data_IF_506951777264
#
_entry.id   IF_506951777264
#
_cell.length_a   1.000
_cell.length_b   1.000
_cell.length_c   1.000
_cell.angle_alpha   90.00
_cell.angle_beta   90.00
_cell.angle_gamma   90.00
#
_symmetry.space_group_name_H-M   'P 1'
#
loop_
_entity.id
_entity.type
_entity.pdbx_description
1 polymer ?
#
# COMPACT_ATOMS: atom_id res chain seq x y z
N UNK A 1 -4.74 -20.90 3.66
CA UNK A 1 -5.66 -19.73 2.27
C UNK A 1 -5.01 -20.48 1.58
N UNK A 2 -6.18 -20.27 0.74
CA UNK A 2 -6.21 -20.12 -0.99
C UNK A 2 -6.00 -18.91 -1.45
N UNK A 3 -4.82 -18.91 -2.03
CA UNK A 3 -4.23 -18.17 -3.14
C UNK A 3 -5.03 -17.62 -3.50
N UNK A 4 -6.16 -18.47 -4.59
CA UNK A 4 -7.38 -17.91 -5.75
C UNK A 4 -8.36 -16.57 -5.14
N UNK A 5 -8.61 -17.25 -3.70
CA UNK A 5 -9.35 -16.33 -3.03
C UNK A 5 -8.60 -14.80 -2.63
N UNK A 6 -7.51 -15.04 -2.57
CA UNK A 6 -7.12 -13.86 -2.23
C UNK A 6 -6.73 -12.67 -3.57
N UNK A 7 -6.10 -13.56 -4.67
CA UNK A 7 -6.13 -12.89 -5.80
C UNK A 7 -8.01 -12.17 -6.08
N UNK A 8 -9.12 -13.32 -6.26
CA UNK A 8 -10.47 -12.48 -6.69
C UNK A 8 -10.82 -11.08 -5.72
N UNK A 9 -10.05 -11.34 -4.18
CA UNK A 9 -10.60 -9.84 -3.64
C UNK A 9 -9.34 -9.11 -3.73
N UNK A 10 -8.00 -9.15 -4.03
CA UNK A 10 -7.15 -7.81 -4.93
C UNK A 10 -7.79 -7.73 -6.31
N UNK A 11 -8.08 -8.74 -7.34
CA UNK A 11 -9.04 -8.15 -8.52
C UNK A 11 -9.88 -7.57 -8.48
N UNK A 12 -11.24 -7.85 -7.86
CA UNK A 12 -12.61 -6.96 -7.02
C UNK A 12 -12.80 -5.84 -6.47
N UNK A 13 -11.77 -5.53 -5.52
CA UNK A 13 -11.98 -4.20 -4.84
C UNK A 13 -10.44 -3.53 -4.78
N UNK A 14 -11.10 -2.03 -4.27
CA UNK A 14 -9.95 -1.37 -4.27
C UNK A 14 -9.70 -1.31 -2.59
N UNK A 15 -8.88 -1.38 -2.81
CA UNK A 15 -7.38 -1.06 -1.33
C UNK A 15 -7.73 -0.04 -0.42
N UNK A 16 -8.23 0.24 0.71
CA UNK A 16 -8.11 0.77 1.94
C UNK A 16 -6.99 1.48 2.08
N UNK A 17 -6.76 3.19 1.69
CA UNK A 17 -5.98 4.22 2.38
C UNK A 17 -6.05 4.79 3.11
N UNK A 18 -4.92 5.12 3.21
CA UNK A 18 -5.08 6.56 4.62
C UNK A 18 -5.88 7.64 3.82
N UNK A 19 -6.62 8.41 4.38
CA UNK A 19 -7.17 9.92 4.14
C UNK A 19 -6.28 10.47 4.14
N UNK A 20 -6.82 12.03 3.60
CA UNK A 20 -6.25 13.15 3.42
C UNK A 20 -5.70 13.82 4.68
N UNK A 21 -6.95 13.73 5.67
CA UNK A 21 -7.08 14.11 6.99
C UNK A 21 -5.82 13.23 8.37
N UNK A 22 -5.57 11.99 7.62
CA UNK A 22 -4.51 10.79 8.83
C UNK A 22 -3.28 11.55 7.88
N UNK A 23 -3.14 11.66 6.60
CA UNK A 23 -1.48 11.86 6.15
C UNK A 23 -1.21 13.29 6.40
N UNK A 24 -2.27 14.09 6.94
CA UNK A 24 -1.26 15.75 7.10
C UNK A 24 -0.88 16.33 6.41
N UNK A 25 -0.86 16.73 5.40
CA UNK A 25 0.17 16.85 3.99
C UNK A 25 0.70 18.43 4.70
N UNK A 26 -0.12 19.38 4.68
CA UNK A 26 0.50 20.71 5.48
C UNK A 26 0.95 20.48 6.69
N UNK A 27 1.38 19.65 7.11
CA UNK A 27 2.46 19.51 8.48
C UNK A 27 3.22 18.47 7.90
N UNK A 28 3.24 16.98 7.24
CA UNK A 28 4.02 15.90 7.21
C UNK A 28 4.42 16.04 5.88
N UNK A 29 5.66 16.45 5.47
CA UNK A 29 6.46 16.49 4.21
C UNK A 29 6.61 15.45 3.89
N UNK A 30 5.98 15.78 2.40
CA UNK A 30 5.57 14.53 1.57
C UNK A 30 6.88 14.46 0.27
N UNK A 31 7.58 13.24 0.30
CA UNK A 31 8.99 12.74 -0.66
C UNK A 31 8.81 11.82 -1.34
N UNK A 32 8.56 11.78 -3.03
CA UNK A 32 8.60 10.87 -3.94
C UNK A 32 10.10 10.65 -4.27
N UNK A 33 10.06 9.32 -4.39
CA UNK A 33 11.36 9.09 -4.69
C UNK A 33 11.40 8.19 -6.33
N UNK A 34 12.54 8.81 -6.78
CA UNK A 34 12.69 8.31 -8.53
C UNK A 34 13.01 6.89 -8.30
N UNK A 35 13.78 6.26 -7.55
CA UNK A 35 14.19 5.11 -7.07
C UNK A 35 12.99 4.05 -6.31
N UNK A 36 12.00 3.72 -6.95
CA UNK A 36 10.82 2.78 -5.93
C UNK A 36 11.67 1.56 -5.54
N UNK A 37 11.02 1.55 -3.95
CA UNK A 37 12.21 0.25 -3.47
C UNK A 37 11.26 -0.86 -2.91
N UNK A 38 11.73 -2.29 -2.91
CA UNK A 38 10.62 -3.42 -2.82
C UNK A 38 10.69 -3.35 -1.27
N UNK A 39 9.64 -3.36 -1.24
CA UNK A 39 8.88 -3.57 0.16
C UNK A 39 7.90 -4.56 0.51
N UNK A 40 7.62 -5.14 1.40
CA UNK A 40 6.43 -6.25 1.84
C UNK A 40 5.28 -5.34 2.69
N UNK A 41 4.72 -5.37 2.34
CA UNK A 41 3.22 -4.67 3.14
C UNK A 41 2.03 -5.26 3.60
N UNK A 42 1.51 -4.84 4.96
CA UNK A 42 -0.01 -4.92 4.99
C UNK A 42 -1.17 -4.27 4.43
N UNK A 43 -1.80 -4.85 3.61
CA UNK A 43 -2.75 -3.88 2.74
C UNK A 43 -3.92 -4.63 3.20
N UNK A 44 -5.33 -3.51 3.27
CA UNK A 44 -6.42 -4.42 3.13
C UNK A 44 -7.50 -4.12 2.36
N UNK A 45 -8.40 -4.99 2.32
CA UNK A 45 -9.37 -4.80 1.09
C UNK A 45 -10.44 -4.95 1.98
N UNK A 46 -11.23 -3.83 2.84
CA UNK A 46 -12.35 -3.49 3.40
C UNK A 46 -11.59 -4.31 5.04
N UNK A 47 -11.90 -5.68 5.44
CA UNK A 47 -11.63 -6.39 6.18
C UNK A 47 -10.82 -7.21 6.38
N UNK A 48 -10.40 -7.45 4.95
CA UNK A 48 -9.20 -8.58 4.44
C UNK A 48 -8.04 -8.01 5.01
N UNK A 49 -7.10 -8.60 5.51
CA UNK A 49 -5.74 -7.77 5.58
C UNK A 49 -5.33 -9.18 4.43
N UNK A 50 -4.30 -8.45 3.93
CA UNK A 50 -3.18 -9.35 2.62
C UNK A 50 -1.83 -8.75 2.75
N UNK A 51 -1.10 -9.74 2.71
CA UNK A 51 0.49 -9.01 2.77
C UNK A 51 0.79 -9.07 1.05
N UNK A 52 1.44 -7.96 0.35
CA UNK A 52 1.96 -8.09 -0.65
C UNK A 52 3.25 -7.67 -0.73
N UNK A 53 3.95 -7.72 -2.33
CA UNK A 53 5.03 -7.58 -2.33
C UNK A 53 5.06 -6.28 -3.29
N UNK A 54 5.43 -5.45 -2.76
CA UNK A 54 5.40 -4.08 -3.89
C UNK A 54 6.46 -2.75 -4.30
N UNK A 55 6.25 -1.97 -4.32
CA UNK A 55 7.26 -0.91 -4.25
C UNK A 55 6.74 0.38 -3.54
N UNK A 56 7.55 0.85 -2.55
CA UNK A 56 7.15 2.36 -1.89
C UNK A 56 7.80 3.29 -2.85
N UNK A 57 6.65 4.13 -3.26
CA UNK A 57 7.24 5.41 -4.68
C UNK A 57 7.01 6.86 -3.83
N UNK A 58 6.54 6.57 -2.69
CA UNK A 58 6.82 8.29 -1.46
C UNK A 58 6.35 7.59 -0.02
N UNK A 59 7.10 8.97 0.56
CA UNK A 59 6.59 8.73 2.05
C UNK A 59 6.46 9.99 2.78
N UNK A 60 5.75 10.23 3.77
CA UNK A 60 5.82 11.03 4.55
C UNK A 60 6.76 10.33 5.85
N UNK A 61 6.90 11.43 7.33
CA UNK A 61 7.31 10.65 8.65
C UNK A 61 6.70 9.58 8.82
N UNK A 62 5.40 9.51 8.78
CA UNK A 62 4.45 8.46 9.29
C UNK A 62 3.84 7.45 8.32
N UNK A 63 4.09 7.89 7.02
CA UNK A 63 3.13 7.20 6.48
C UNK A 63 4.13 6.99 5.08
N UNK A 64 3.60 5.85 3.90
CA UNK A 64 4.10 5.32 3.14
C UNK A 64 3.56 4.96 1.93
N UNK A 65 3.86 5.44 0.25
CA UNK A 65 2.70 5.02 -0.70
C UNK A 65 3.33 3.68 -1.50
N UNK A 66 2.86 2.71 -1.41
CA UNK A 66 3.24 1.47 -1.85
C UNK A 66 2.30 0.89 -3.14
N UNK A 67 2.83 0.58 -4.41
CA UNK A 67 1.77 0.34 -5.22
C UNK A 67 2.39 -1.49 -6.02
N UNK A 68 1.90 -1.93 -6.24
CA UNK A 68 2.06 -3.33 -6.38
C UNK A 68 0.76 -4.04 -7.27
N UNK A 69 1.11 -5.07 -8.19
CA UNK A 69 0.48 -5.39 -9.13
C UNK A 69 -0.25 -6.63 -8.81
N UNK A 70 -1.91 -6.76 -9.32
CA UNK A 70 -3.02 -7.98 -8.78
C UNK A 70 -3.08 -8.35 -10.18
N UNK A 71 -4.17 -9.27 -10.25
CA UNK A 71 -5.01 -9.76 -11.84
C UNK A 71 -5.63 -8.68 -12.42
N UNK A 72 -6.04 -8.24 -11.54
CA UNK A 72 -6.78 -6.88 -11.98
C UNK A 72 -6.25 -5.83 -12.04
N UNK A 73 -4.75 -5.73 -12.05
CA UNK A 73 -4.23 -4.57 -12.61
C UNK A 73 -3.56 -3.74 -11.78
N UNK A 74 -2.86 -2.59 -11.29
CA UNK A 74 -2.09 -2.01 -10.41
C UNK A 74 -2.90 -1.68 -9.63
N UNK A 75 -2.18 -1.77 -7.69
CA UNK A 75 -3.31 -1.01 -7.32
C UNK A 75 -2.37 0.13 -6.33
N UNK A 76 -2.44 0.87 -5.74
CA UNK A 76 -1.77 1.89 -5.01
C UNK A 76 -2.80 1.67 -3.53
N UNK A 77 -1.82 2.15 -2.55
CA UNK A 77 -2.27 2.86 -1.29
C UNK A 77 -1.41 3.93 -0.42
N UNK A 78 -1.93 4.40 0.89
CA UNK A 78 -0.89 5.32 1.60
C UNK A 78 -1.46 4.03 2.54
N UNK A 79 -0.09 3.63 3.29
CA UNK A 79 -0.40 2.84 4.53
C UNK A 79 0.92 3.62 5.47
N UNK A 80 0.52 3.38 6.92
CA UNK A 80 1.70 3.60 7.85
C UNK A 80 2.51 3.00 7.51
N UNK A 81 3.97 3.29 8.12
CA UNK A 81 4.97 3.09 7.47
C UNK A 81 5.31 1.67 8.46
N UNK A 82 4.72 1.82 9.86
CA UNK A 82 4.43 0.53 10.67
C UNK A 82 3.39 -0.90 9.66
N UNK A 83 3.06 -0.60 8.47
CA UNK A 83 2.57 -2.01 8.04
C UNK A 83 3.69 -1.80 6.76
N UNK A 84 4.78 -1.86 6.77
CA UNK A 84 5.59 -1.90 5.65
C UNK A 84 6.98 -2.96 6.33
N UNK A 85 7.91 -3.39 5.24
CA UNK A 85 9.34 -3.78 6.03
C UNK A 85 9.92 -3.88 4.73
N UNK A 86 11.19 -3.55 4.30
CA UNK A 86 12.35 -3.49 2.98
C UNK A 86 12.30 -4.96 2.95
N UNK A 87 12.16 -5.24 1.44
CA UNK A 87 12.86 -6.67 0.64
C UNK A 87 13.94 -6.86 0.53
#
# INVERSE_FOLDING_TARGET
>A
MNDKILEGVMASRVPTSLTKEELELDEQPLTRTPSPQPVTAWVRYGETAVKVDGLLVAWTPRAVAVRWETPGGEHRAWLWSSATRPR
#
